data_IF_461904589101
#
_entry.id   IF_461904589101
#
_cell.length_a   1.000
_cell.length_b   1.000
_cell.length_c   1.000
_cell.angle_alpha   90.00
_cell.angle_beta   90.00
_cell.angle_gamma   90.00
#
_symmetry.space_group_name_H-M   'P 1'
#
loop_
_entity.id
_entity.type
_entity.pdbx_description
1 polymer ?
#
# COMPACT_ATOMS: atom_id res chain seq x y z
N UNK A 1 7.20 13.74 -5.07
CA UNK A 1 6.28 14.66 -5.31
C UNK A 1 5.08 14.22 -4.96
N UNK A 2 3.86 14.15 -4.42
CA UNK A 2 2.90 13.45 -4.05
C UNK A 2 1.56 13.87 -5.17
N UNK A 3 1.04 13.30 -6.05
CA UNK A 3 -0.49 13.85 -6.70
C UNK A 3 -1.15 13.77 -5.88
N UNK A 4 -1.12 13.16 -5.05
CA UNK A 4 -2.98 12.90 -4.43
C UNK A 4 -3.55 14.00 -4.16
N UNK A 5 -3.34 15.31 -4.07
CA UNK A 5 -3.35 16.95 -3.92
C UNK A 5 -3.51 17.35 -4.67
N UNK A 6 -3.22 17.35 -5.92
CA UNK A 6 -3.45 18.24 -7.56
C UNK A 6 -4.76 18.18 -7.56
N UNK A 7 -5.10 19.26 -8.01
CA UNK A 7 -6.83 19.92 -8.25
C UNK A 7 -7.20 18.23 -9.23
N UNK A 8 -5.96 18.24 -10.19
CA UNK A 8 -6.29 17.35 -11.61
C UNK A 8 -6.83 15.79 -11.03
N UNK A 9 -5.58 15.40 -9.86
CA UNK A 9 -6.26 14.16 -9.45
C UNK A 9 -8.08 13.98 -8.79
N UNK A 10 -7.75 15.02 -7.87
CA UNK A 10 -9.04 15.31 -7.25
C UNK A 10 -10.24 15.50 -8.01
N UNK A 11 -10.04 15.75 -9.16
CA UNK A 11 -11.15 16.17 -9.87
C UNK A 11 -11.58 14.78 -11.05
N UNK A 12 -10.24 14.31 -11.32
CA UNK A 12 -10.85 13.06 -11.36
C UNK A 12 -11.11 11.70 -11.18
N UNK A 13 -11.16 11.66 -9.59
CA UNK A 13 -12.05 10.97 -8.94
C UNK A 13 -13.54 11.12 -8.55
N UNK A 14 -13.39 12.35 -8.74
CA UNK A 14 -15.28 12.84 -8.44
C UNK A 14 -15.84 12.66 -9.56
N UNK A 15 -14.83 12.31 -10.50
CA UNK A 15 -15.47 12.13 -12.00
C UNK A 15 -16.30 11.09 -12.04
N UNK A 16 -16.06 9.88 -10.95
CA UNK A 16 -16.81 8.34 -10.58
C UNK A 16 -17.79 8.91 -9.81
N UNK A 17 -18.51 9.46 -9.03
CA UNK A 17 -18.95 9.80 -7.73
C UNK A 17 -20.31 9.68 -8.38
N UNK A 18 -21.01 9.30 -9.68
CA UNK A 18 -22.29 8.37 -10.36
C UNK A 18 -22.22 7.10 -10.10
N UNK A 19 -20.43 6.12 -9.89
CA UNK A 19 -21.19 4.65 -9.28
C UNK A 19 -21.43 4.74 -8.30
N UNK A 20 -21.38 5.54 -7.55
CA UNK A 20 -21.68 4.73 -5.82
C UNK A 20 -22.92 5.06 -5.68
N UNK A 21 -23.63 4.12 -6.07
CA UNK A 21 -25.46 4.35 -6.28
C UNK A 21 -25.77 2.59 -6.12
N UNK A 22 -27.20 2.68 -5.41
CA UNK A 22 -27.85 1.36 -5.23
C UNK A 22 -27.77 0.46 -6.79
N UNK A 23 -27.91 1.29 -8.13
CA UNK A 23 -28.05 0.85 -9.37
C UNK A 23 -26.80 -0.22 -9.53
N UNK A 24 -25.44 0.34 -9.18
CA UNK A 24 -24.05 -0.30 -9.27
C UNK A 24 -23.85 -1.35 -8.31
N UNK A 25 -24.84 -1.35 -7.14
CA UNK A 25 -24.67 -1.36 -5.63
C UNK A 25 -23.99 -3.20 -5.87
N UNK A 26 -23.36 -3.97 -5.96
CA UNK A 26 -22.91 -5.45 -5.45
C UNK A 26 -22.74 -6.03 -4.43
N UNK A 27 -23.44 -6.70 -4.56
CA UNK A 27 -23.31 -7.79 -3.36
C UNK A 27 -22.18 -8.71 -3.42
N UNK A 28 -21.45 -8.83 -2.60
CA UNK A 28 -20.46 -10.17 -2.52
C UNK A 28 -20.61 -11.24 -1.92
N UNK A 29 -21.17 -12.42 -2.53
CA UNK A 29 -21.50 -13.47 -1.76
C UNK A 29 -20.38 -14.53 -1.18
N UNK A 30 -20.12 -14.49 0.01
CA UNK A 30 -19.32 -15.10 1.27
C UNK A 30 -18.66 -14.08 1.96
N UNK A 31 -18.66 -12.41 1.40
CA UNK A 31 -17.88 -11.97 2.12
C UNK A 31 -18.77 -11.06 2.81
N UNK A 32 -18.65 -10.96 4.62
CA UNK A 32 -19.48 -9.93 5.31
C UNK A 32 -19.29 -8.69 4.87
N UNK A 33 -20.35 -8.07 4.55
CA UNK A 33 -19.86 -6.35 4.50
C UNK A 33 -19.37 -5.84 5.53
N UNK A 34 -19.68 -6.73 6.78
CA UNK A 34 -18.57 -5.68 7.74
C UNK A 34 -17.70 -6.84 8.31
N UNK A 35 -15.81 -6.90 8.16
CA UNK A 35 -15.14 -7.60 8.65
C UNK A 35 -14.72 -7.03 10.37
N UNK A 36 -14.30 -7.64 11.20
CA UNK A 36 -13.66 -7.42 12.58
C UNK A 36 -12.74 -6.67 11.91
N UNK A 37 -11.90 -6.06 12.78
CA UNK A 37 -10.35 -5.37 13.01
C UNK A 37 -9.62 -6.08 14.58
N UNK A 38 -8.52 -5.30 14.34
CA UNK A 38 -8.41 -5.23 15.55
C UNK A 38 -9.05 -4.05 16.79
N UNK A 39 -8.64 -3.97 18.39
CA UNK A 39 -8.85 -3.15 19.18
C UNK A 39 -10.53 -2.48 19.20
N UNK A 40 -11.18 -3.79 18.71
CA UNK A 40 -12.71 -3.30 18.41
C UNK A 40 -13.51 -2.45 17.48
N UNK A 41 -12.43 -1.97 16.83
CA UNK A 41 -12.91 -1.60 14.92
C UNK A 41 -13.57 -2.70 14.26
N UNK A 42 -14.26 -2.18 13.21
CA UNK A 42 -14.53 -2.67 11.83
C UNK A 42 -14.44 -2.10 10.82
N UNK A 43 -14.72 -3.01 9.84
CA UNK A 43 -14.43 -2.17 8.56
C UNK A 43 -15.69 -2.70 7.38
N UNK A 44 -16.23 -1.34 7.35
CA UNK A 44 -17.87 -2.15 6.69
C UNK A 44 -17.52 -1.40 5.09
N UNK A 45 -17.55 -2.77 4.24
CA UNK A 45 -16.89 -2.47 2.17
C UNK A 45 -18.55 -2.41 1.78
N UNK A 46 -18.92 -2.01 0.65
CA UNK A 46 -19.69 -1.65 -0.09
C UNK A 46 -18.85 -1.48 -1.19
N UNK A 47 -19.53 -2.60 -2.34
CA UNK A 47 -18.82 -2.79 -3.60
C UNK A 47 -19.95 -2.77 -4.69
N UNK A 48 -19.42 -1.79 -5.70
CA UNK A 48 -19.77 -0.92 -6.79
C UNK A 48 -19.28 -1.54 -8.02
N UNK A 49 -19.64 -1.78 -9.03
CA UNK A 49 -19.55 -2.29 -10.48
C UNK A 49 -20.09 -1.45 -11.48
N UNK A 50 -19.38 -0.78 -12.15
CA UNK A 50 -20.33 0.14 -13.83
C UNK A 50 -19.38 -0.25 -14.78
N UNK A 51 -19.98 0.96 -15.63
CA UNK A 51 -19.06 1.18 -16.65
C UNK A 51 -18.90 2.72 -16.88
N UNK A 52 -18.27 3.22 -16.58
CA UNK A 52 -17.79 4.31 -16.35
C UNK A 52 -16.20 4.90 -16.77
N UNK A 53 -15.77 5.49 -18.24
CA UNK A 53 -14.42 5.70 -18.31
C UNK A 53 -13.14 4.30 -18.54
N UNK A 54 -14.52 3.19 -18.63
CA UNK A 54 -13.64 1.68 -18.36
C UNK A 54 -14.45 1.07 -17.49
N UNK A 55 -14.44 -0.40 -17.11
CA UNK A 55 -15.30 -1.09 -16.79
C UNK A 55 -14.45 -0.83 -14.99
N UNK A 56 -15.45 -0.77 -14.11
CA UNK A 56 -15.03 -0.07 -12.70
C UNK A 56 -15.39 -1.05 -11.68
N UNK A 57 -14.78 -1.58 -11.05
CA UNK A 57 -14.73 -2.46 -9.69
C UNK A 57 -14.55 -1.57 -8.64
N UNK A 58 -15.64 -0.89 -7.67
CA UNK A 58 -14.94 0.17 -6.81
C UNK A 58 -15.33 -0.34 -5.52
N UNK A 59 -15.23 0.11 -4.00
CA UNK A 59 -15.63 -0.23 -3.00
C UNK A 59 -15.63 1.44 -1.92
N UNK A 60 -16.34 1.50 -1.67
CA UNK A 60 -16.57 2.37 -0.09
C UNK A 60 -16.33 1.42 0.98
N UNK A 61 -15.25 1.95 1.69
CA UNK A 61 -15.11 1.65 2.96
C UNK A 61 -15.22 2.66 4.43
N UNK A 62 -15.68 1.72 5.56
CA UNK A 62 -16.15 2.70 6.44
C UNK A 62 -15.12 2.16 7.92
N UNK A 63 -14.13 2.67 8.42
CA UNK A 63 -13.78 2.25 9.55
C UNK A 63 -14.65 2.78 10.84
N UNK A 64 -15.26 2.11 11.55
CA UNK A 64 -16.12 1.95 12.51
C UNK A 64 -16.11 1.86 13.88
N UNK A 65 -15.43 2.73 14.82
CA UNK A 65 -15.58 2.70 16.04
C UNK A 65 -16.16 1.90 17.03
N UNK A 66 -15.98 0.83 17.77
CA UNK A 66 -16.66 -0.24 18.72
C UNK A 66 -17.95 0.51 19.28
N UNK A 67 -18.58 2.25 19.61
CA UNK A 67 -19.62 2.49 19.76
C UNK A 67 -20.54 3.19 18.55
N UNK A 68 -19.74 2.22 17.40
CA UNK A 68 -20.48 2.27 16.18
C UNK A 68 -20.61 3.58 15.29
N UNK A 69 -19.40 4.37 15.80
CA UNK A 69 -19.21 5.94 14.88
C UNK A 69 -17.96 5.51 13.93
N UNK A 70 -18.96 6.10 12.93
CA UNK A 70 -17.81 5.88 11.55
C UNK A 70 -17.03 7.00 11.76
N UNK A 71 -15.68 6.81 11.63
CA UNK A 71 -14.20 7.47 12.17
C UNK A 71 -13.69 7.80 10.54
N UNK A 72 -14.26 7.21 9.96
CA UNK A 72 -13.20 7.53 8.35
C UNK A 72 -13.93 6.70 7.50
N UNK A 73 -14.16 7.57 5.70
CA UNK A 73 -14.89 7.02 5.14
C UNK A 73 -13.89 7.51 3.67
N UNK A 74 -13.44 6.19 2.87
CA UNK A 74 -13.05 6.10 1.90
C UNK A 74 -13.62 5.33 0.50
N UNK A 75 -13.29 6.04 -0.59
CA UNK A 75 -13.41 4.99 -1.73
C UNK A 75 -12.30 4.91 -2.26
N UNK A 76 -12.07 3.04 -2.67
CA UNK A 76 -11.38 2.88 -3.67
C UNK A 76 -11.93 2.52 -5.00
N UNK A 77 -10.80 3.12 -5.89
CA UNK A 77 -11.83 2.92 -7.37
C UNK A 77 -11.23 1.46 -8.10
N UNK A 78 -10.40 0.76 -7.22
CA UNK A 78 -9.77 -0.15 -8.18
C UNK A 78 -9.81 -1.24 -7.29
N UNK A 79 -11.20 -2.42 -6.70
CA UNK A 79 -11.16 -3.23 -5.17
C UNK A 79 -10.15 -4.06 -5.50
N UNK A 80 -9.60 -4.39 -6.65
CA UNK A 80 -8.24 -5.43 -7.26
C UNK A 80 -7.08 -5.33 -6.40
N UNK A 81 -6.95 -6.40 -5.41
CA UNK A 81 -5.86 -6.53 -4.61
C UNK A 81 -6.46 -5.53 -3.40
N UNK A 82 -7.25 -5.07 -2.95
CA UNK A 82 -8.09 -4.35 -2.21
C UNK A 82 -7.62 -4.49 -0.65
N UNK A 83 -6.62 -3.51 -0.18
CA UNK A 83 -6.58 -3.65 1.60
C UNK A 83 -6.53 -2.49 2.53
N UNK A 84 -6.61 -3.35 4.11
CA UNK A 84 -6.36 -1.91 4.83
C UNK A 84 -5.71 -3.14 6.29
N UNK A 85 -4.73 -2.49 6.94
CA UNK A 85 -4.03 -2.88 7.75
C UNK A 85 -4.18 -1.93 9.00
N UNK A 86 -4.24 -2.62 10.27
CA UNK A 86 -4.40 -1.23 11.54
C UNK A 86 -3.41 -1.57 11.91
N UNK A 87 -2.62 -0.89 12.21
CA UNK A 87 -0.80 -0.88 12.73
C UNK A 87 -0.34 -0.30 13.83
N UNK A 88 -0.49 -0.59 15.50
CA UNK A 88 0.76 -0.70 16.85
C UNK A 88 1.53 0.10 16.46
N UNK A 89 1.68 1.34 15.83
CA UNK A 89 3.10 1.78 15.66
C UNK A 89 3.60 2.04 17.51
N UNK A 90 5.06 1.67 17.22
CA UNK A 90 5.93 2.25 17.92
C UNK A 90 5.96 3.63 19.09
N UNK A 91 5.55 4.49 18.14
CA UNK A 91 4.97 5.93 18.83
C UNK A 91 4.10 5.94 19.73
N UNK A 92 3.45 4.51 19.89
CA UNK A 92 1.79 4.79 20.80
C UNK A 92 0.63 4.69 20.28
N UNK A 93 0.82 5.07 19.02
CA UNK A 93 -0.42 6.01 18.55
C UNK A 93 -0.75 4.59 17.49
N UNK A 94 -1.73 4.45 16.96
CA UNK A 94 -2.93 3.47 15.97
C UNK A 94 -2.85 3.76 14.64
N UNK A 95 -2.16 3.48 13.68
CA UNK A 95 -2.37 3.84 11.85
C UNK A 95 -3.26 2.94 11.58
N UNK A 96 -4.38 3.25 10.35
CA UNK A 96 -4.78 2.02 9.58
C UNK A 96 -4.01 3.12 8.12
N UNK A 97 -3.28 1.94 7.43
CA UNK A 97 -3.16 1.97 6.08
C UNK A 97 -3.70 0.66 4.73
N UNK A 98 -4.41 2.31 4.36
CA UNK A 98 -5.42 1.47 3.38
C UNK A 98 -4.82 1.74 1.74
N UNK A 99 -6.03 1.11 0.81
CA UNK A 99 -5.63 1.64 -0.69
C UNK A 99 -7.04 2.34 -0.92
N UNK A 100 -6.86 3.75 -1.93
CA UNK A 100 -7.70 4.31 -2.62
C UNK A 100 -7.66 4.73 -4.03
N UNK A 101 -6.98 3.72 -4.68
CA UNK A 101 -6.37 3.39 -6.51
C UNK A 101 -5.19 2.23 -6.28
N UNK A 102 -5.65 2.27 -7.92
CA UNK A 102 -4.50 1.18 -8.38
C UNK A 102 -2.89 0.97 -7.36
N UNK A 103 -2.47 2.27 -7.36
CA UNK A 103 -1.49 3.21 -7.58
C UNK A 103 -1.51 3.69 -5.74
N UNK A 104 -0.30 4.19 -5.13
CA UNK A 104 0.08 5.02 -3.69
C UNK A 104 -0.79 4.14 -2.56
N UNK A 105 -0.71 4.77 -1.59
CA UNK A 105 -1.22 4.15 -0.54
C UNK A 105 -1.34 5.50 0.65
N UNK A 106 -2.78 5.37 1.35
CA UNK A 106 -3.21 6.15 2.27
C UNK A 106 -2.86 5.79 3.77
N UNK A 107 -2.95 6.89 4.85
CA UNK A 107 -2.65 6.67 5.98
C UNK A 107 -3.69 7.21 7.09
N UNK A 108 -4.41 6.65 7.83
CA UNK A 108 -5.13 7.28 8.85
C UNK A 108 -4.82 7.36 10.36
N UNK A 109 -4.19 8.39 10.98
CA UNK A 109 -3.64 8.16 12.43
C UNK A 109 -5.50 8.52 13.42
N UNK A 110 -5.65 7.29 14.00
CA UNK A 110 -7.20 6.75 14.62
C UNK A 110 -7.14 7.60 16.07
N UNK A 111 -6.18 8.34 16.69
CA UNK A 111 -6.03 9.10 17.84
C UNK A 111 -6.59 10.07 17.70
N UNK A 112 -5.92 10.80 16.34
CA UNK A 112 -5.97 12.17 15.59
C UNK A 112 -7.04 12.87 14.68
N UNK A 113 -8.07 11.74 13.63
CA UNK A 113 -8.61 11.83 12.76
C UNK A 113 -7.54 12.53 11.69
N UNK A 114 -6.18 12.37 11.74
CA UNK A 114 -5.56 12.68 10.51
C UNK A 114 -5.43 12.03 9.54
N UNK A 115 -5.23 12.21 8.35
CA UNK A 115 -4.85 11.36 7.44
C UNK A 115 -4.23 11.69 6.34
N UNK A 116 -3.01 10.90 5.26
CA UNK A 116 -2.28 11.42 4.73
C UNK A 116 -2.54 10.42 3.74
N UNK A 117 -2.21 11.34 2.47
CA UNK A 117 -3.00 10.32 1.19
C UNK A 117 -1.33 10.46 0.01
N UNK A 118 -1.22 9.49 -0.07
CA UNK A 118 0.01 9.32 -1.31
C UNK A 118 -0.33 8.90 -2.56
N UNK A 119 0.08 9.42 -3.30
CA UNK A 119 -0.14 8.94 -5.22
C UNK A 119 1.42 9.08 -5.43
N UNK A 120 2.16 8.35 -6.12
CA UNK A 120 3.42 8.89 -7.00
C UNK A 120 2.94 9.78 -8.22
N UNK A 121 3.74 11.01 -8.40
CA UNK A 121 3.44 11.63 -9.49
C UNK A 121 3.78 10.78 -10.45
N UNK A 122 4.44 10.16 -11.02
CA UNK A 122 4.94 9.41 -11.72
C UNK A 122 3.61 8.30 -12.25
N UNK A 123 2.83 7.90 -11.51
CA UNK A 123 1.46 7.50 -11.93
C UNK A 123 0.66 8.31 -12.47
N UNK A 124 0.96 9.83 -12.11
CA UNK A 124 -0.13 10.97 -12.63
C UNK A 124 0.73 12.17 -12.55
N UNK A 125 1.34 11.99 -13.90
CA UNK A 125 2.35 13.19 -14.34
C UNK A 125 1.37 13.52 -15.69
N UNK A 126 2.06 15.30 -15.60
CA UNK A 126 0.77 16.02 -15.91
C UNK A 126 0.37 16.03 -17.75
N UNK A 127 1.94 15.17 -18.46
CA UNK A 127 1.38 14.58 -19.64
C UNK A 127 1.53 12.64 -19.37
N UNK A 128 0.54 12.56 -20.73
CA UNK A 128 0.74 11.07 -20.54
C UNK A 128 2.11 10.33 -20.98
N UNK A 129 2.38 10.88 -21.58
CA UNK A 129 4.67 10.33 -21.56
C UNK A 129 5.05 10.38 -20.79
N UNK A 130 4.66 11.18 -19.58
CA UNK A 130 5.27 10.83 -18.31
C UNK A 130 4.99 9.90 -17.73
N UNK A 131 4.24 9.24 -17.86
CA UNK A 131 3.82 7.90 -17.29
C UNK A 131 4.61 6.75 -16.69
N UNK A 132 5.14 6.35 -15.30
CA UNK A 132 5.84 5.73 -15.24
C UNK A 132 5.32 5.28 -14.26
N UNK A 133 4.95 3.46 -14.03
CA UNK A 133 4.86 2.51 -13.21
C UNK A 133 5.12 2.93 -12.21
N UNK A 134 4.60 2.86 -10.70
CA UNK A 134 4.52 2.59 -9.41
C UNK A 134 4.35 1.53 -8.74
N UNK A 135 5.09 1.01 -7.82
CA UNK A 135 4.87 -0.45 -6.51
C UNK A 135 3.47 -0.35 -6.36
N UNK A 136 2.72 -1.57 -6.68
CA UNK A 136 1.41 -1.61 -6.49
C UNK A 136 1.21 -2.40 -5.10
N UNK A 137 0.43 -1.92 -4.05
CA UNK A 137 0.30 -2.49 -2.76
C UNK A 137 -0.87 -3.32 -2.83
N UNK A 138 -0.71 -4.75 -2.23
CA UNK A 138 -1.51 -5.05 -1.94
C UNK A 138 -1.73 -6.28 -0.40
N UNK A 139 -0.68 -6.22 0.33
CA UNK A 139 -0.25 -5.77 1.88
C UNK A 139 0.70 -5.13 2.29
N UNK A 140 0.57 -4.71 3.46
CA UNK A 140 1.61 -4.51 4.98
C UNK A 140 1.55 -5.70 5.21
N UNK A 141 2.96 -5.11 6.13
CA UNK A 141 3.26 -6.32 7.79
C UNK A 141 4.22 -5.20 8.17
N UNK A 142 3.83 -5.02 9.67
CA UNK A 142 4.72 -3.93 10.51
C UNK A 142 5.41 -4.74 11.43
N UNK A 143 6.43 -4.16 11.71
CA UNK A 143 7.56 -4.67 12.68
C UNK A 143 7.75 -3.42 13.63
N UNK A 144 6.97 -3.50 14.81
CA UNK A 144 6.90 -2.65 16.03
C UNK A 144 8.68 -2.22 16.60
N UNK A 145 9.61 -3.44 16.70
CA UNK A 145 11.01 -3.27 17.35
C UNK A 145 11.94 -2.01 15.96
N UNK A 146 11.54 -3.04 15.34
CA UNK A 146 12.65 -2.02 14.21
C UNK A 146 11.78 -0.76 13.42
N UNK A 147 10.90 -0.77 13.16
CA UNK A 147 9.95 0.25 12.71
C UNK A 147 9.90 0.11 11.14
N UNK A 148 10.08 -0.77 10.77
CA UNK A 148 9.61 -1.31 9.15
C UNK A 148 8.81 -1.64 8.77
N UNK A 149 7.97 -0.99 7.89
CA UNK A 149 7.32 -1.63 6.97
C UNK A 149 7.01 -2.64 5.56
N UNK A 150 7.07 -3.90 5.57
CA UNK A 150 7.12 -4.89 4.57
C UNK A 150 5.51 -4.68 4.12
N UNK A 151 5.57 -4.27 3.09
CA UNK A 151 4.83 -4.06 1.62
C UNK A 151 4.57 -5.36 0.82
N UNK A 152 4.02 -5.96 0.88
CA UNK A 152 3.70 -7.05 -0.23
C UNK A 152 2.73 -6.48 -1.59
N UNK A 153 3.14 -6.77 -3.03
CA UNK A 153 2.89 -5.90 -4.20
C UNK A 153 3.40 -6.45 -5.40
N UNK A 154 3.33 -5.74 -6.17
CA UNK A 154 3.93 -5.77 -7.72
C UNK A 154 3.80 -4.88 -8.67
N UNK A 155 4.67 -4.81 -9.54
CA UNK A 155 4.34 -4.30 -10.76
C UNK A 155 3.11 -4.47 -11.35
N UNK A 156 2.74 -4.28 -12.12
CA UNK A 156 1.17 -4.84 -13.29
C UNK A 156 2.19 -6.11 -13.80
N UNK A 157 1.21 -6.71 -13.69
CA UNK A 157 1.77 -8.02 -14.73
C UNK A 157 2.97 -8.67 -14.35
N UNK A 158 3.88 -8.33 -13.81
CA UNK A 158 4.95 -8.64 -12.86
C UNK A 158 4.46 -9.92 -11.50
N UNK A 159 5.54 -10.82 -11.34
CA UNK A 159 5.89 -11.51 -9.85
C UNK A 159 6.16 -10.54 -8.97
N UNK A 160 5.51 -11.38 -7.70
CA UNK A 160 5.11 -10.83 -6.50
C UNK A 160 6.29 -10.41 -5.99
N UNK A 161 6.31 -9.26 -5.35
CA UNK A 161 7.64 -8.95 -4.64
C UNK A 161 7.32 -8.05 -3.53
N UNK A 162 8.43 -7.67 -2.56
CA UNK A 162 8.51 -6.90 -1.20
C UNK A 162 8.88 -5.63 -1.45
N UNK A 163 8.10 -4.83 -1.12
CA UNK A 163 9.10 -3.16 -0.64
C UNK A 163 9.05 -3.10 1.14
N UNK A 164 10.27 -2.99 1.37
CA UNK A 164 10.95 -2.89 2.63
C UNK A 164 10.83 -1.13 2.66
N UNK A 165 10.37 -0.38 3.40
CA UNK A 165 10.01 0.63 3.82
C UNK A 165 10.93 1.29 5.65
N UNK A 166 11.02 2.32 5.21
CA UNK A 166 10.99 3.24 6.80
C UNK A 166 9.84 3.84 7.51
N UNK A 167 9.35 3.16 8.42
CA UNK A 167 7.92 3.88 9.23
C UNK A 167 8.09 4.37 10.14
N UNK A 168 9.10 4.73 10.76
CA UNK A 168 9.38 5.47 11.87
C UNK A 168 8.16 7.09 11.90
N UNK A 169 8.04 7.82 10.52
CA UNK A 169 7.16 9.07 10.91
C UNK A 169 6.31 8.57 9.00
N UNK A 170 5.22 7.58 10.06
CA UNK A 170 3.99 7.67 8.97
C UNK A 170 3.33 8.39 8.06
N UNK A 171 3.69 9.70 8.36
CA UNK A 171 3.27 10.76 7.37
C UNK A 171 4.44 11.03 6.41
N UNK A 172 5.05 10.62 6.28
CA UNK A 172 6.36 10.55 5.09
C UNK A 172 5.87 10.06 3.71
N UNK A 173 6.04 10.49 2.48
CA UNK A 173 5.80 10.02 0.76
C UNK A 173 6.72 8.51 1.20
N UNK A 174 6.23 7.51 1.08
CA UNK A 174 7.19 6.11 0.94
C UNK A 174 7.90 6.35 0.18
N UNK A 175 9.44 5.49 0.83
CA UNK A 175 10.54 5.63 0.12
C UNK A 175 11.30 4.31 0.22
N UNK A 176 10.96 3.09 -0.15
CA UNK A 176 11.18 1.55 -0.44
C UNK A 176 12.57 1.03 -1.30
N UNK A 177 12.83 0.14 -0.75
CA UNK A 177 13.71 -1.18 -1.41
C UNK A 177 12.93 -2.13 -1.99
N UNK A 178 12.77 -2.56 -3.23
CA UNK A 178 12.03 -3.97 -3.28
C UNK A 178 12.74 -4.79 -2.96
N UNK A 179 12.26 -6.10 -3.44
CA UNK A 179 13.29 -7.68 -2.78
C UNK A 179 14.01 -7.71 -4.03
N UNK A 180 13.16 -7.53 -5.51
CA UNK A 180 14.18 -7.72 -6.27
C UNK A 180 15.30 -6.59 -7.03
N UNK A 181 15.36 -5.53 -6.43
CA UNK A 181 16.86 -4.53 -6.14
C UNK A 181 17.32 -4.82 -5.31
N UNK A 182 17.03 -5.15 -4.06
CA UNK A 182 17.28 -5.74 -3.13
C UNK A 182 18.65 -7.23 -3.26
N UNK A 183 18.29 -8.28 -3.99
CA UNK A 183 18.38 -9.42 -4.25
C UNK A 183 18.93 -10.06 -5.83
N UNK A 184 18.43 -9.35 -6.50
CA UNK A 184 18.17 -9.65 -8.05
C UNK A 184 17.65 -8.61 -9.03
N UNK A 185 19.14 -7.49 -9.06
CA UNK A 185 18.16 -6.63 -9.71
C UNK A 185 18.30 -6.67 -11.28
N UNK A 186 18.63 -7.75 -11.59
CA UNK A 186 18.69 -7.90 -13.34
C UNK A 186 17.46 -9.06 -13.58
N UNK A 187 16.96 -9.30 -12.58
CA UNK A 187 15.06 -10.52 -12.95
C UNK A 187 15.94 -11.78 -13.29
N UNK A 188 17.32 -12.07 -12.93
CA UNK A 188 18.00 -12.93 -14.05
C UNK A 188 17.58 -14.36 -12.93
N UNK A 189 17.33 -14.48 -11.88
CA UNK A 189 17.32 -15.35 -10.63
C UNK A 189 16.26 -15.90 -10.50
N UNK A 190 15.52 -14.68 -9.49
CA UNK A 190 14.36 -14.73 -8.46
C UNK A 190 13.39 -14.37 -9.63
N UNK A 191 11.87 -14.90 -9.09
CA UNK A 191 10.56 -14.86 -9.78
C UNK A 191 9.99 -13.88 -8.98
N UNK A 192 8.30 -14.95 -7.84
CA UNK A 192 8.19 -14.45 -7.07
C UNK A 192 9.13 -14.07 -5.53
N UNK A 193 8.87 -13.06 -4.77
CA UNK A 193 9.41 -12.66 -3.63
C UNK A 193 8.14 -12.39 -2.57
N UNK A 194 8.13 -12.88 -1.59
CA UNK A 194 7.32 -13.18 -0.81
C UNK A 194 7.89 -12.60 0.79
N UNK A 195 6.89 -11.86 1.63
CA UNK A 195 7.30 -11.44 2.75
C UNK A 195 7.44 -12.89 3.68
N UNK A 196 7.94 -13.40 4.46
CA UNK A 196 7.84 -14.59 5.39
C UNK A 196 7.66 -14.32 6.96
N UNK A 197 8.57 -12.90 7.24
CA UNK A 197 8.44 -12.97 8.81
C UNK A 197 9.67 -11.75 9.17
N UNK A 198 9.17 -11.10 10.52
CA UNK A 198 10.29 -10.46 11.22
C UNK A 198 10.46 -11.30 12.22
N UNK A 199 11.97 -11.71 12.31
CA UNK A 199 12.30 -12.21 13.44
C UNK A 199 13.92 -12.58 13.63
N UNK A 200 14.72 -12.05 14.94
CA UNK A 200 15.62 -11.88 15.45
C UNK A 200 16.67 -11.25 14.73
N UNK A 201 16.01 -9.85 15.06
CA UNK A 201 16.60 -8.59 14.27
C UNK A 201 16.62 -9.04 12.32
N UNK A 202 16.05 -9.59 11.76
CA UNK A 202 16.36 -9.81 10.40
C UNK A 202 14.37 -10.07 9.83
N UNK A 203 14.24 -9.48 8.54
CA UNK A 203 13.79 -9.98 7.46
C UNK A 203 14.08 -11.23 6.90
N UNK A 204 12.60 -11.87 7.07
CA UNK A 204 12.87 -13.31 6.18
C UNK A 204 12.02 -12.93 4.91
N UNK A 205 12.12 -13.11 3.68
CA UNK A 205 11.79 -13.14 2.38
C UNK A 205 11.87 -14.29 1.66
N UNK A 206 11.16 -15.24 1.15
CA UNK A 206 10.66 -16.26 0.32
C UNK A 206 11.22 -16.26 -0.83
N UNK A 207 11.99 -16.59 -1.74
CA UNK A 207 12.17 -15.99 -3.17
C UNK A 207 12.36 -17.50 -3.75
N UNK A 208 11.24 -17.24 -5.38
CA UNK A 208 11.74 -18.08 -5.99
C UNK A 208 12.98 -18.35 -7.27
N UNK A 209 13.39 -19.10 -6.84
CA UNK A 209 14.56 -19.44 -8.07
C UNK A 209 14.24 -20.25 -8.82
N UNK A 210 14.39 -19.81 -10.15
CA UNK A 210 14.31 -20.74 -11.60
C UNK A 210 14.78 -20.85 -12.24
N UNK A 211 16.06 -20.94 -11.33
CA UNK A 211 17.35 -22.00 -12.33
C UNK A 211 17.30 -23.22 -11.56
N UNK A 212 17.09 -23.48 -9.78
CA UNK A 212 17.00 -24.73 -9.51
C UNK A 212 15.28 -25.20 -9.12
N UNK A 213 14.48 -24.15 -9.86
CA UNK A 213 12.84 -24.54 -9.20
C UNK A 213 12.57 -24.54 -7.44
N UNK A 214 12.73 -23.91 -7.06
CA UNK A 214 12.78 -23.67 -5.35
C UNK A 214 12.73 -23.02 -5.23
N UNK A 215 11.82 -22.74 -3.93
CA UNK A 215 11.71 -21.90 -2.74
C UNK A 215 12.81 -21.78 -2.13
N UNK A 216 13.71 -20.27 -1.62
CA UNK A 216 14.71 -20.05 -0.44
C UNK A 216 14.17 -19.11 0.13
N UNK A 217 14.55 -19.13 1.09
CA UNK A 217 14.75 -18.46 2.55
C UNK A 217 15.70 -17.78 2.85
N UNK A 218 15.71 -16.47 2.42
CA UNK A 218 16.29 -15.28 2.37
C UNK A 218 16.57 -14.38 3.97
N UNK A 219 17.37 -14.42 4.39
CA UNK A 219 17.29 -13.33 5.42
C UNK A 219 18.33 -11.91 5.58
N UNK A 220 17.87 -11.22 5.99
CA UNK A 220 18.29 -9.81 5.76
C UNK A 220 18.67 -8.92 7.05
N UNK A 221 19.58 -8.54 7.64
CA UNK A 221 19.52 -7.68 9.05
C UNK A 221 19.18 -6.55 8.42
N UNK A 222 18.75 -6.04 10.14
CA UNK A 222 17.45 -5.22 9.92
C UNK A 222 18.65 -3.61 10.13
N UNK A 223 19.40 -4.30 10.77
CA UNK A 223 20.41 -2.56 10.84
C UNK A 223 21.15 -2.45 9.51
N UNK A 224 21.49 -2.79 8.66
CA UNK A 224 21.36 -3.52 7.22
C UNK A 224 20.78 -2.65 6.32
N UNK A 225 19.41 -2.99 6.17
CA UNK A 225 18.13 -2.50 6.07
C UNK A 225 18.37 -0.99 5.99
N UNK A 226 18.00 -0.47 7.14
CA UNK A 226 17.69 0.44 7.95
C UNK A 226 18.90 1.44 7.39
N UNK A 227 20.14 0.82 7.18
CA UNK A 227 21.42 1.73 6.72
C UNK A 227 21.02 2.14 5.10
N UNK A 228 21.23 1.27 4.36
CA UNK A 228 20.54 1.64 3.03
C UNK A 228 19.39 2.32 2.71
N UNK A 229 18.11 2.15 3.83
CA UNK A 229 16.83 3.13 3.21
C UNK A 229 17.42 4.51 3.65
N UNK A 230 18.79 4.95 5.07
CA UNK A 230 18.57 6.14 4.86
C UNK A 230 19.71 6.32 4.01
N UNK A 231 20.42 5.53 3.26
CA UNK A 231 21.23 6.51 2.09
C UNK A 231 20.33 6.53 1.11
N UNK A 232 19.27 6.18 0.55
CA UNK A 232 18.40 6.05 -0.61
C UNK A 232 17.64 7.31 -0.09
N UNK A 233 17.20 7.41 1.02
CA UNK A 233 16.42 8.53 1.06
C UNK A 233 17.23 10.09 1.25
N UNK A 234 18.41 9.59 1.56
CA UNK A 234 19.32 10.91 1.02
C UNK A 234 19.50 11.17 -0.30
N UNK A 235 19.78 10.33 -1.12
CA UNK A 235 19.91 10.51 -2.76
C UNK A 235 18.66 11.25 -3.04
N UNK A 236 17.53 10.54 -3.05
CA UNK A 236 16.01 11.44 -3.50
C UNK A 236 16.02 12.52 -2.56
N UNK A 237 16.52 13.25 -1.52
CA UNK A 237 16.17 14.85 -1.12
C UNK A 237 17.49 15.38 -1.88
N UNK A 238 18.36 14.47 -2.54
CA UNK A 238 19.71 15.89 -3.15
C UNK A 238 19.13 16.01 -4.34
N UNK A 239 18.37 15.12 -5.11
CA UNK A 239 17.74 14.77 -6.53
C UNK A 239 17.04 16.15 -6.60
N UNK A 240 15.98 16.32 -5.77
CA UNK A 240 14.72 17.28 -5.47
C UNK A 240 15.03 18.39 -5.19
N UNK A 241 16.73 19.07 -4.73
CA UNK A 241 17.22 19.78 -4.41
C UNK A 241 17.73 20.67 -5.72
N UNK A 242 17.87 20.12 -6.78
CA UNK A 242 18.77 20.26 -7.88
C UNK A 242 17.54 20.97 -9.07
#
# INVERSE_FOLDING_TARGET
MNAAYKEAYLHYRESFSSIFNEEHREEQKGTPETAALDDGFSLRSRYYTGTLKGNIHAVIHDLVGEDGTVLLSWTNLDDDGDFCRLIHHRNGKRYLVFREDLYGCSIFCVETGAVFRYLPACVWPDKQEGFQESFIWTDAVYDRESGLLAVTGCFWACPNDVMILDFEDPFTEPEGINGHELMDREYDLYDDIEFSDFQNGEILLKAYNTRDEKQEILAYDIKYLKRLLKERLKAVRMEDAR
#
